data_IF_530046712788
#
_entry.id   IF_530046712788
#
_cell.length_a   1.000
_cell.length_b   1.000
_cell.length_c   1.000
_cell.angle_alpha   90.00
_cell.angle_beta   90.00
_cell.angle_gamma   90.00
#
_symmetry.space_group_name_H-M   'P 1'
#
loop_
_entity.id
_entity.type
_entity.pdbx_description
1 polymer ?
#
# COMPACT_ATOMS: atom_id res chain seq x y z
N UNK A 1 -0.81 12.12 13.45
CA UNK A 1 0.17 12.97 14.08
C UNK A 1 0.11 12.81 15.44
N UNK A 2 -0.76 12.38 16.54
CA UNK A 2 -0.39 11.77 17.73
C UNK A 2 0.57 11.22 18.42
N UNK A 3 0.85 9.61 17.15
CA UNK A 3 1.48 8.93 17.46
C UNK A 3 2.86 8.92 17.34
N UNK A 4 3.12 10.06 15.84
CA UNK A 4 4.02 10.15 15.79
C UNK A 4 4.95 11.32 16.87
N UNK A 5 4.23 12.13 17.11
CA UNK A 5 4.09 13.19 18.47
C UNK A 5 4.81 12.35 19.69
N UNK A 6 4.35 11.55 19.81
CA UNK A 6 4.77 10.43 21.11
C UNK A 6 5.82 9.82 20.53
N UNK A 7 6.67 9.44 19.28
CA UNK A 7 7.54 9.21 19.03
C UNK A 7 8.43 10.23 19.25
N UNK A 8 8.54 11.55 18.89
CA UNK A 8 9.39 12.57 18.51
C UNK A 8 9.64 13.06 20.34
N UNK A 9 8.41 13.24 21.33
CA UNK A 9 8.49 13.29 22.66
C UNK A 9 9.10 12.64 23.45
N UNK A 10 9.70 11.33 22.85
CA UNK A 10 11.19 10.25 23.20
C UNK A 10 12.32 11.04 23.15
N UNK A 11 12.34 12.41 22.51
CA UNK A 11 13.87 13.26 22.20
C UNK A 11 14.36 12.99 20.73
N UNK A 12 13.70 12.39 19.80
CA UNK A 12 14.28 12.47 18.58
C UNK A 12 14.45 14.05 18.40
N UNK A 13 15.35 14.15 17.67
CA UNK A 13 15.57 15.62 16.91
C UNK A 13 15.04 15.19 15.60
N UNK A 14 14.41 16.52 14.72
CA UNK A 14 13.67 16.83 14.05
C UNK A 14 14.60 17.67 12.67
N UNK A 15 14.82 17.29 11.69
CA UNK A 15 15.36 17.98 10.31
C UNK A 15 14.61 17.84 9.31
N UNK A 16 13.49 19.24 9.12
CA UNK A 16 12.07 18.53 8.43
C UNK A 16 12.90 19.69 7.00
N UNK A 17 12.74 19.26 5.86
CA UNK A 17 13.56 20.61 4.25
C UNK A 17 14.72 19.76 4.21
N UNK A 18 15.23 19.06 4.37
CA UNK A 18 16.91 18.60 4.04
C UNK A 18 16.95 17.25 3.56
N UNK A 19 17.15 17.33 2.49
CA UNK A 19 17.64 15.75 1.51
C UNK A 19 19.14 15.10 1.49
N UNK A 20 19.38 14.44 2.18
CA UNK A 20 20.67 13.62 2.76
C UNK A 20 21.16 13.29 0.88
N UNK A 21 22.47 13.91 0.48
CA UNK A 21 23.08 13.41 -0.27
C UNK A 21 22.68 14.66 -1.28
N UNK A 22 21.70 16.09 -0.97
CA UNK A 22 22.08 17.31 -1.52
C UNK A 22 22.40 18.39 -0.89
N UNK A 23 21.62 18.56 0.33
CA UNK A 23 21.66 19.89 1.18
C UNK A 23 22.68 19.31 2.51
N UNK A 24 22.40 18.04 2.83
CA UNK A 24 23.49 17.35 3.50
C UNK A 24 24.32 15.98 2.94
N UNK A 25 26.07 16.48 2.79
CA UNK A 25 26.76 15.56 2.51
C UNK A 25 26.74 14.12 3.62
N UNK A 26 27.11 12.89 2.78
CA UNK A 26 26.59 11.48 3.19
C UNK A 26 27.88 11.27 4.40
N UNK A 27 28.70 12.06 4.23
CA UNK A 27 30.57 12.31 5.09
C UNK A 27 30.28 13.05 5.94
N UNK A 28 29.26 13.90 5.99
CA UNK A 28 28.89 15.08 7.55
C UNK A 28 28.15 13.87 8.59
N UNK A 29 27.43 13.42 7.88
CA UNK A 29 26.78 12.47 9.05
C UNK A 29 27.79 11.61 9.61
N UNK A 30 28.25 10.72 8.76
CA UNK A 30 29.39 10.05 8.87
C UNK A 30 30.42 10.39 9.85
N UNK A 31 30.58 11.54 10.29
CA UNK A 31 32.00 12.38 11.41
C UNK A 31 30.70 12.77 12.25
N UNK A 32 29.22 13.10 12.06
CA UNK A 32 28.74 13.30 13.31
C UNK A 32 28.22 12.67 14.04
N UNK A 33 27.68 11.19 13.45
CA UNK A 33 26.80 9.89 14.39
C UNK A 33 27.66 8.70 13.99
N UNK A 34 28.05 8.04 15.27
CA UNK A 34 28.38 6.45 15.51
C UNK A 34 27.67 5.73 13.82
N UNK A 35 26.37 5.76 13.84
CA UNK A 35 25.44 4.82 13.31
C UNK A 35 24.60 6.11 12.13
N UNK A 36 23.92 5.23 10.80
CA UNK A 36 22.93 5.79 10.18
C UNK A 36 21.94 4.90 10.17
N UNK A 37 20.75 4.73 10.08
CA UNK A 37 19.33 4.11 9.69
C UNK A 37 19.14 4.27 8.58
N UNK A 38 18.61 4.26 7.28
CA UNK A 38 18.25 4.32 6.08
C UNK A 38 16.97 4.09 6.15
N UNK A 39 15.74 4.38 6.10
CA UNK A 39 14.48 4.63 6.31
C UNK A 39 14.32 4.98 5.05
N UNK A 40 14.38 5.23 3.69
CA UNK A 40 14.01 6.43 2.60
C UNK A 40 12.69 5.96 2.25
N UNK A 41 12.00 4.59 2.08
CA UNK A 41 10.74 4.36 1.83
C UNK A 41 11.06 4.13 -0.32
N UNK A 42 10.08 4.39 -0.48
CA UNK A 42 10.05 3.96 -1.89
C UNK A 42 9.47 5.20 -2.68
N UNK A 43 10.09 6.12 -2.63
CA UNK A 43 9.20 7.33 -3.31
C UNK A 43 9.02 7.79 -4.81
N UNK A 44 9.84 7.04 -5.12
CA UNK A 44 9.41 6.80 -7.23
C UNK A 44 9.14 6.24 -7.71
N UNK A 45 7.97 6.16 -8.54
CA UNK A 45 7.46 4.99 -9.20
C UNK A 45 7.64 4.94 -10.61
N UNK A 46 7.74 3.72 -11.17
CA UNK A 46 8.17 3.91 -12.72
C UNK A 46 7.36 3.96 -13.60
N UNK A 47 8.06 4.73 -14.27
CA UNK A 47 6.84 5.10 -15.63
C UNK A 47 6.79 3.32 -16.64
N UNK A 48 5.67 3.79 -17.59
CA UNK A 48 5.84 2.56 -18.76
C UNK A 48 6.02 2.54 -19.63
N UNK A 49 7.10 1.42 -19.98
CA UNK A 49 8.38 1.72 -20.28
C UNK A 49 7.60 1.00 -21.98
N UNK A 50 6.66 1.86 -22.49
CA UNK A 50 6.30 1.68 -23.96
C UNK A 50 6.37 3.06 -24.92
N UNK A 51 5.88 3.11 -26.04
CA UNK A 51 6.52 4.06 -26.86
C UNK A 51 4.98 5.50 -26.32
N UNK A 52 4.81 6.37 -26.57
CA UNK A 52 4.10 7.71 -26.50
C UNK A 52 4.21 8.03 -24.89
N UNK A 53 4.84 7.21 -23.79
CA UNK A 53 4.37 7.64 -22.31
C UNK A 53 5.14 8.82 -21.92
N UNK A 54 6.91 9.06 -22.50
CA UNK A 54 7.55 9.98 -22.29
C UNK A 54 7.06 11.05 -22.26
N UNK A 55 7.18 12.12 -21.75
CA UNK A 55 6.66 13.94 -21.63
C UNK A 55 4.99 13.51 -21.88
N UNK A 56 4.25 13.02 -21.66
CA UNK A 56 2.81 12.83 -21.97
C UNK A 56 1.86 13.14 -20.41
N UNK A 57 1.94 14.65 -20.09
CA UNK A 57 1.27 14.99 -19.26
C UNK A 57 0.33 14.62 -18.17
N UNK A 58 -0.69 13.91 -18.85
CA UNK A 58 -1.44 13.03 -17.74
C UNK A 58 -1.31 11.13 -18.33
N UNK A 59 -0.14 10.92 -18.10
CA UNK A 59 0.63 10.02 -17.83
C UNK A 59 1.49 9.94 -16.53
N UNK A 60 1.02 9.57 -15.62
CA UNK A 60 1.51 9.53 -13.91
C UNK A 60 1.91 8.02 -13.63
N UNK A 61 2.93 8.03 -12.90
CA UNK A 61 3.40 6.90 -11.87
C UNK A 61 1.90 6.81 -10.68
N UNK A 62 2.01 5.81 -10.43
CA UNK A 62 1.03 5.42 -8.99
C UNK A 62 1.43 6.62 -8.00
N UNK A 63 2.39 6.45 -7.41
CA UNK A 63 3.42 7.00 -6.60
C UNK A 63 3.08 8.63 -6.39
N UNK A 64 3.01 9.18 -7.50
CA UNK A 64 2.62 10.53 -7.80
C UNK A 64 1.55 10.68 -7.85
N UNK A 65 0.78 9.80 -8.55
CA UNK A 65 -0.96 9.81 -8.28
C UNK A 65 -1.28 10.19 -6.84
N UNK A 66 -1.03 8.70 -5.69
CA UNK A 66 -1.52 8.94 -4.84
C UNK A 66 -1.07 9.95 -3.30
N UNK A 67 0.40 10.02 -3.53
CA UNK A 67 0.92 11.36 -3.14
C UNK A 67 -0.12 12.31 -3.37
N UNK A 68 0.06 12.81 -5.07
CA UNK A 68 -0.83 13.98 -5.22
C UNK A 68 -2.39 14.51 -4.63
N UNK A 69 -2.83 13.29 -4.44
CA UNK A 69 -4.49 13.07 -3.51
C UNK A 69 -4.41 13.53 -2.25
N UNK A 70 -3.49 12.79 -1.90
CA UNK A 70 -3.69 12.31 -0.21
C UNK A 70 -2.75 13.82 0.20
N UNK A 71 -1.85 14.74 -0.41
CA UNK A 71 -1.13 16.24 0.07
C UNK A 71 -2.87 16.79 -0.11
N UNK A 72 -3.78 16.84 -0.75
CA UNK A 72 -4.96 17.58 -1.61
C UNK A 72 -4.20 18.32 -2.59
N UNK A 73 -3.71 17.93 -3.85
CA UNK A 73 -2.42 19.04 -4.71
C UNK A 73 -3.80 18.03 -5.88
N UNK A 74 -4.50 17.39 -5.54
CA UNK A 74 -4.76 16.93 -6.86
C UNK A 74 -6.12 17.68 -7.54
N UNK A 75 -6.03 18.42 -8.92
CA UNK A 75 -7.14 19.22 -9.24
C UNK A 75 -7.73 18.22 -10.71
N UNK A 76 -7.48 17.52 -10.67
CA UNK A 76 -7.69 16.77 -11.75
C UNK A 76 -9.17 15.78 -12.13
N UNK A 77 -10.05 16.02 -12.84
CA UNK A 77 -11.25 15.21 -12.66
C UNK A 77 -10.98 14.77 -14.16
N UNK A 78 -10.97 13.41 -14.21
CA UNK A 78 -11.26 12.67 -15.09
C UNK A 78 -12.15 11.61 -15.82
N UNK A 79 -12.57 11.44 -16.61
CA UNK A 79 -13.94 10.38 -16.56
C UNK A 79 -13.40 9.05 -16.77
N UNK A 80 -12.32 8.62 -17.84
CA UNK A 80 -11.75 7.71 -18.32
C UNK A 80 -10.26 7.31 -17.45
N UNK A 81 -10.33 6.52 -16.99
CA UNK A 81 -9.02 6.46 -15.96
C UNK A 81 -8.08 4.98 -16.64
N UNK A 82 -7.05 4.67 -16.53
CA UNK A 82 -6.74 3.47 -17.36
C UNK A 82 -5.49 3.17 -15.87
N UNK A 83 -5.56 2.50 -15.06
CA UNK A 83 -4.28 2.14 -14.35
C UNK A 83 -3.69 0.88 -14.45
N UNK A 84 -2.38 0.65 -14.69
CA UNK A 84 -1.11 -0.74 -15.33
C UNK A 84 -0.73 -0.97 -14.24
N UNK A 85 -0.79 -2.39 -13.51
CA UNK A 85 -0.58 -2.96 -12.69
C UNK A 85 -1.23 -4.04 -12.17
N UNK A 86 -0.56 -4.90 -11.44
CA UNK A 86 -1.68 -6.04 -10.59
C UNK A 86 -0.70 -6.10 -8.91
N UNK A 87 0.20 -5.08 -8.39
CA UNK A 87 -0.10 -5.24 -6.84
C UNK A 87 -1.19 -4.03 -5.92
N UNK A 88 -0.95 -4.06 -4.85
CA UNK A 88 -1.72 -2.96 -3.94
C UNK A 88 -1.44 -1.97 -4.71
N UNK A 89 -0.76 -1.49 -4.57
CA UNK A 89 -0.59 -0.04 -5.09
C UNK A 89 -1.60 0.00 -6.19
N UNK A 90 -1.92 -0.51 -7.16
CA UNK A 90 -2.43 -0.03 -8.38
C UNK A 90 -3.83 -0.57 -8.10
N UNK A 91 -4.31 -1.33 -6.94
CA UNK A 91 -5.59 -1.02 -6.69
C UNK A 91 -6.07 -0.03 -5.81
N UNK A 92 -5.03 0.48 -4.89
CA UNK A 92 -5.14 2.08 -4.19
C UNK A 92 -5.61 3.07 -5.28
N UNK A 93 -4.92 2.64 -6.49
CA UNK A 93 -4.75 3.77 -7.51
C UNK A 93 -6.43 3.44 -7.93
N UNK A 94 -6.56 2.43 -8.69
CA UNK A 94 -7.96 2.08 -9.55
C UNK A 94 -9.02 3.27 -7.91
N UNK A 95 -9.19 2.30 -6.96
CA UNK A 95 -9.96 3.21 -5.75
C UNK A 95 -10.08 4.77 -5.84
N UNK A 96 -9.28 4.95 -5.45
CA UNK A 96 -8.86 6.44 -5.50
C UNK A 96 -9.44 7.02 -7.17
N UNK A 97 -9.00 6.74 -8.12
CA UNK A 97 -9.38 7.57 -9.59
C UNK A 97 -11.17 7.19 -9.76
N UNK A 98 -11.76 6.33 -9.07
CA UNK A 98 -12.99 6.42 -8.86
C UNK A 98 -13.95 7.14 -8.46
N UNK A 99 -13.39 8.12 -7.67
CA UNK A 99 -13.56 9.51 -7.24
C UNK A 99 -13.20 10.59 -8.06
N UNK A 100 -12.79 10.26 -9.32
CA UNK A 100 -12.46 11.59 -10.10
C UNK A 100 -13.02 11.97 -10.58
N UNK A 101 -14.24 11.18 -11.08
CA UNK A 101 -14.89 11.27 -12.34
C UNK A 101 -16.20 12.14 -11.41
N UNK A 102 -17.21 13.09 -12.84
CA UNK A 102 -18.02 13.76 -12.54
C UNK A 102 -19.08 13.36 -11.78
N UNK A 103 -19.55 14.17 -10.46
CA UNK A 103 -20.58 13.33 -9.45
C UNK A 103 -21.39 14.52 -10.02
N UNK A 104 -22.96 13.41 -10.66
CA UNK A 104 -24.04 14.39 -10.59
C UNK A 104 -25.03 14.85 -9.84
N UNK A 105 -25.32 13.86 -8.73
CA UNK A 105 -26.12 13.70 -7.67
C UNK A 105 -25.30 12.71 -6.51
N UNK A 106 -25.62 14.12 -5.54
CA UNK A 106 -25.51 14.19 -4.52
C UNK A 106 -26.41 13.97 -2.86
N UNK A 107 -26.40 13.27 -2.37
CA UNK A 107 -26.99 14.03 -1.56
C UNK A 107 -27.10 15.25 -0.84
N UNK A 108 -28.47 16.20 -0.25
CA UNK A 108 -28.11 17.67 0.34
C UNK A 108 -27.53 17.98 1.66
N UNK A 109 -26.15 18.97 1.32
CA UNK A 109 -25.56 18.72 2.14
C UNK A 109 -23.75 17.97 2.08
N UNK A 110 -23.62 17.19 1.37
CA UNK A 110 -22.30 16.79 0.54
C UNK A 110 -21.79 17.28 -0.34
N UNK A 111 -20.86 17.93 -0.11
CA UNK A 111 -19.98 18.38 -1.33
C UNK A 111 -18.61 17.92 -1.59
N UNK A 112 -19.14 16.69 -2.85
CA UNK A 112 -18.03 15.35 -3.07
C UNK A 112 -17.10 16.00 -3.60
N UNK A 113 -17.14 17.38 -4.58
CA UNK A 113 -16.20 17.87 -4.97
C UNK A 113 -15.12 18.48 -3.87
N UNK A 114 -15.52 19.11 -2.97
CA UNK A 114 -14.30 19.38 -1.72
C UNK A 114 -14.07 18.53 -1.30
N UNK A 115 -14.93 17.16 -0.87
CA UNK A 115 -14.46 15.67 -0.09
C UNK A 115 -13.55 15.35 -1.03
N UNK A 116 -13.38 15.16 -2.46
CA UNK A 116 -12.04 14.52 -3.20
C UNK A 116 -11.02 15.39 -3.76
N UNK A 117 -11.19 16.34 -3.85
CA UNK A 117 -9.98 17.48 -3.66
C UNK A 117 -9.71 17.83 -2.40
N UNK A 118 -10.28 17.64 -1.84
CA UNK A 118 -9.28 18.52 -0.33
C UNK A 118 -8.63 16.92 0.58
N UNK A 119 -8.85 15.62 -0.68
CA UNK A 119 -8.04 14.30 0.42
C UNK A 119 -9.02 14.01 1.96
N UNK A 120 -9.97 14.53 1.78
CA UNK A 120 -11.22 14.00 2.66
C UNK A 120 -12.61 13.03 2.14
N UNK A 121 -11.98 11.83 2.34
CA UNK A 121 -12.81 10.88 1.75
C UNK A 121 -13.39 10.15 3.32
N UNK A 122 -14.38 10.03 3.74
CA UNK A 122 -14.96 8.93 4.41
C UNK A 122 -15.09 8.17 4.04
N UNK A 123 -14.96 6.97 4.41
CA UNK A 123 -14.82 6.36 3.79
C UNK A 123 -16.15 5.49 2.89
N UNK A 124 -17.46 5.50 3.72
CA UNK A 124 -18.86 5.78 2.98
C UNK A 124 -19.30 7.30 2.44
N UNK A 125 -18.76 8.29 2.36
CA UNK A 125 -18.95 9.05 0.76
C UNK A 125 -18.64 9.25 -0.14
N UNK A 126 -17.13 8.46 0.01
CA UNK A 126 -15.97 7.55 -1.00
C UNK A 126 -17.19 6.30 -1.72
N UNK A 127 -17.72 5.71 -1.39
CA UNK A 127 -18.55 4.45 -1.87
C UNK A 127 -19.44 4.82 -2.72
N UNK A 128 -20.30 6.10 -2.32
CA UNK A 128 -20.99 6.88 -2.85
C UNK A 128 -20.68 7.47 -3.87
N UNK A 129 -19.25 8.54 -3.80
CA UNK A 129 -19.15 8.93 -5.18
C UNK A 129 -18.09 7.98 -5.94
N UNK A 130 -17.89 6.64 -5.59
CA UNK A 130 -17.49 5.77 -6.66
C UNK A 130 -18.42 5.22 -7.47
N UNK A 131 -19.78 4.98 -7.01
CA UNK A 131 -20.95 4.33 -7.64
C UNK A 131 -20.92 5.48 -8.97
N UNK A 132 -20.75 6.56 -8.87
CA UNK A 132 -20.96 7.96 -9.99
C UNK A 132 -19.69 8.39 -10.44
N UNK A 133 -18.50 7.99 -10.09
CA UNK A 133 -16.78 8.32 -10.20
C UNK A 133 -16.71 8.50 -12.01
N UNK A 134 -15.52 8.18 -11.90
CA UNK A 134 -14.71 7.74 -13.51
C UNK A 134 -15.16 6.48 -13.38
N UNK A 135 -15.16 6.49 -15.01
CA UNK A 135 -15.29 4.67 -15.56
C UNK A 135 -13.88 4.52 -15.92
N UNK A 136 -12.93 3.45 -14.32
CA UNK A 136 -11.72 3.24 -14.08
C UNK A 136 -11.60 1.37 -14.88
N UNK A 137 -10.25 1.36 -15.27
CA UNK A 137 -9.81 0.47 -16.17
C UNK A 137 -8.63 0.19 -15.51
N UNK A 138 -8.55 -1.06 -14.94
CA UNK A 138 -7.32 -1.87 -14.51
C UNK A 138 -6.72 -2.65 -15.33
N UNK A 139 -5.65 -2.88 -15.62
CA UNK A 139 -5.14 -3.77 -16.56
C UNK A 139 -4.01 -4.63 -15.99
N UNK A 140 -3.75 -5.58 -16.41
CA UNK A 140 -2.56 -6.74 -15.24
C UNK A 140 -2.06 -7.69 -16.72
N UNK A 141 -0.93 -7.57 -16.47
CA UNK A 141 0.10 -9.01 -17.19
C UNK A 141 -0.30 -10.30 -16.87
N UNK A 142 -0.62 -10.33 -15.65
CA UNK A 142 -1.09 -11.60 -14.56
C UNK A 142 -2.33 -12.00 -14.78
N UNK A 143 -3.01 -12.81 -14.61
CA UNK A 143 -4.33 -13.51 -14.54
C UNK A 143 -4.41 -12.93 -13.22
N UNK A 144 -5.78 -12.69 -12.89
CA UNK A 144 -6.88 -12.18 -11.23
C UNK A 144 -6.40 -13.06 -10.53
N UNK A 145 -6.12 -14.49 -10.59
CA UNK A 145 -5.53 -15.49 -9.45
C UNK A 145 -4.14 -15.08 -9.27
N UNK A 146 -3.35 -14.82 -10.25
CA UNK A 146 -1.74 -14.74 -9.88
C UNK A 146 -1.24 -13.09 -9.85
N UNK A 147 -2.10 -12.46 -9.63
CA UNK A 147 -2.57 -10.71 -8.88
C UNK A 147 -1.45 -10.87 -8.03
N UNK A 148 -0.67 -9.81 -7.38
CA UNK A 148 0.47 -9.94 -6.10
C UNK A 148 -0.71 -9.16 -4.69
N UNK A 149 -1.69 -8.20 -5.17
CA UNK A 149 -2.92 -7.84 -4.69
C UNK A 149 -3.77 -8.61 -3.62
N UNK A 150 -3.89 -8.05 -2.70
CA UNK A 150 -4.71 -9.02 -1.62
C UNK A 150 -6.57 -9.52 -2.34
N UNK A 151 -6.71 -10.28 -2.66
CA UNK A 151 -7.84 -11.41 -3.14
C UNK A 151 -9.26 -9.92 -2.45
N UNK A 152 -9.29 -9.92 -1.62
CA UNK A 152 -10.33 -9.09 -0.69
C UNK A 152 -10.08 -7.66 -1.21
N UNK A 153 -9.01 -7.10 -1.64
CA UNK A 153 -8.95 -6.27 -2.19
C UNK A 153 -9.37 -5.50 -3.75
N UNK A 154 -8.82 -6.77 -4.81
CA UNK A 154 -9.17 -6.97 -5.69
C UNK A 154 -10.75 -7.30 -5.86
N UNK A 155 -11.49 -7.92 -4.72
CA UNK A 155 -13.19 -8.00 -4.84
C UNK A 155 -13.34 -6.60 -4.33
N UNK A 156 -13.29 -5.58 -3.69
CA UNK A 156 -13.71 -4.44 -3.18
C UNK A 156 -13.53 -3.62 -4.67
N UNK A 157 -12.66 -3.78 -4.91
CA UNK A 157 -12.34 -2.52 -6.19
C UNK A 157 -13.39 -3.31 -7.49
N UNK A 158 -13.48 -4.82 -7.44
CA UNK A 158 -14.29 -4.65 -8.53
C UNK A 158 -16.25 -4.19 -7.93
N UNK A 159 -16.57 -4.33 -6.71
CA UNK A 159 -17.39 -4.01 -6.14
C UNK A 159 -17.50 -3.00 -6.32
N UNK A 160 -16.56 -1.90 -6.23
CA UNK A 160 -16.91 -0.38 -6.40
C UNK A 160 -16.67 -0.18 -8.41
N UNK A 161 -17.10 -1.50 -9.06
CA UNK A 161 -16.94 -0.83 -10.62
C UNK A 161 -16.18 -0.71 -10.97
N UNK A 162 -14.70 -1.13 -10.91
CA UNK A 162 -13.75 -1.11 -11.41
C UNK A 162 -13.53 -2.27 -12.61
N UNK A 163 -13.43 -2.17 -13.84
CA UNK A 163 -13.43 -3.14 -14.97
C UNK A 163 -11.40 -3.84 -14.76
N UNK A 164 -11.45 -5.01 -14.44
CA UNK A 164 -10.40 -5.72 -14.64
C UNK A 164 -9.81 -6.26 -15.57
N UNK A 165 -8.88 -5.45 -16.66
CA UNK A 165 -8.69 -6.32 -17.88
C UNK A 165 -6.83 -7.32 -17.79
N UNK A 166 -7.36 -8.63 -17.33
CA UNK A 166 -6.11 -9.43 -16.63
C UNK A 166 -5.87 -10.13 -17.67
N UNK A 167 -4.37 -10.59 -17.90
CA UNK A 167 -3.57 -11.06 -19.48
C UNK A 167 -3.79 -9.94 -20.08
N UNK A 168 -3.11 -8.73 -19.83
CA UNK A 168 -3.43 -7.85 -20.67
C UNK A 168 -2.29 -6.86 -20.75
N UNK A 169 -1.19 -6.50 -21.90
CA UNK A 169 0.12 -5.83 -21.73
C UNK A 169 -0.57 -4.54 -22.65
N UNK A 170 0.16 -3.66 -22.31
CA UNK A 170 0.46 -2.45 -22.37
C UNK A 170 1.29 -2.38 -24.08
N UNK A 171 0.98 -1.61 -24.59
CA UNK A 171 1.85 -1.74 -26.38
C UNK A 171 2.44 -0.28 -26.64
N UNK A 172 1.25 0.87 -26.59
CA UNK A 172 1.52 2.28 -26.67
C UNK A 172 0.18 3.24 -26.18
N UNK A 173 1.29 4.37 -25.79
CA UNK A 173 0.07 5.46 -25.46
C UNK A 173 -0.29 6.78 -26.70
N UNK A 174 -1.61 6.42 -27.04
CA UNK A 174 -1.68 7.09 -28.03
C UNK A 174 -2.18 8.66 -27.71
N UNK A 175 -1.49 9.41 -28.35
CA UNK A 175 -1.58 11.01 -28.17
C UNK A 175 -2.83 11.47 -29.00
N UNK A 176 -3.19 12.82 -28.12
CA UNK A 176 -3.90 13.79 -29.03
C UNK A 176 -3.07 14.53 -29.65
N UNK A 177 -4.08 15.85 -30.46
CA UNK A 177 -3.37 16.88 -31.43
C UNK A 177 -2.43 17.89 -30.01
N UNK A 178 -3.37 17.80 -28.89
CA UNK A 178 -2.71 18.81 -27.45
C UNK A 178 -1.24 18.21 -26.75
N UNK A 179 -0.88 16.78 -27.51
CA UNK A 179 -0.03 15.68 -26.64
C UNK A 179 -0.07 15.36 -25.46
N UNK A 180 -1.50 15.19 -25.03
CA UNK A 180 -2.18 14.53 -23.94
C UNK A 180 -2.74 13.21 -24.65
N UNK A 181 -2.15 12.26 -23.16
CA UNK A 181 -2.95 10.79 -23.90
C UNK A 181 -4.52 10.93 -24.38
N UNK A 182 -4.80 10.10 -24.82
CA UNK A 182 -6.28 9.82 -25.53
C UNK A 182 -6.76 8.74 -25.08
N UNK A 183 -5.74 7.80 -25.24
CA UNK A 183 -5.95 6.40 -25.42
C UNK A 183 -4.63 5.09 -25.09
N UNK A 184 -5.06 3.96 -24.61
CA UNK A 184 -4.35 2.95 -24.69
C UNK A 184 -3.58 2.19 -25.32
N UNK A 185 -3.01 1.90 -26.90
CA UNK A 185 -3.28 0.88 -27.06
C UNK A 185 -2.71 -0.61 -26.46
N UNK A 186 -3.64 -1.80 -26.45
CA UNK A 186 -2.79 -2.88 -25.74
C UNK A 186 -2.84 -4.50 -26.23
N UNK A 187 -2.94 -5.40 -26.06
CA UNK A 187 -2.86 -6.97 -26.58
C UNK A 187 -3.41 -7.64 -24.93
N UNK A 188 -3.48 -8.73 -25.57
CA UNK A 188 -3.58 -9.76 -24.70
C UNK A 188 -2.08 -10.54 -24.60
N UNK A 189 -1.87 -10.86 -23.30
CA UNK A 189 -0.54 -11.76 -23.41
C UNK A 189 -0.36 -13.05 -22.05
N UNK A 190 0.53 -13.87 -21.90
CA UNK A 190 0.76 -14.90 -21.69
C UNK A 190 2.21 -14.68 -20.94
N UNK A 191 2.39 -15.56 -19.68
CA UNK A 191 3.55 -15.24 -19.17
C UNK A 191 4.40 -16.41 -19.03
N UNK A 192 5.73 -15.83 -19.26
CA UNK A 192 6.56 -16.63 -19.14
C UNK A 192 7.55 -16.34 -18.13
N UNK A 193 7.34 -17.41 -16.95
CA UNK A 193 8.51 -16.70 -15.52
C UNK A 193 7.64 -15.12 -15.61
N UNK A 194 8.53 -14.02 -15.58
CA UNK A 194 8.64 -12.27 -15.45
C UNK A 194 7.95 -11.68 -16.48
N UNK A 195 8.46 -12.51 -18.29
CA UNK A 195 8.47 -11.83 -19.32
C UNK A 195 6.77 -11.93 -19.83
N UNK A 196 6.41 -11.02 -20.45
CA UNK A 196 5.29 -11.13 -20.87
C UNK A 196 5.58 -10.92 -22.46
N UNK A 197 4.34 -12.19 -23.10
CA UNK A 197 4.71 -12.69 -24.31
C UNK A 197 3.26 -11.68 -24.91
N UNK A 198 3.00 -11.17 -25.77
CA UNK A 198 2.10 -10.81 -26.73
C UNK A 198 1.11 -11.78 -27.45
N UNK A 199 -0.08 -11.88 -27.49
CA UNK A 199 -0.64 -13.11 -28.82
C UNK A 199 -1.12 -11.70 -29.66
N UNK A 200 -0.62 -12.37 -31.00
CA UNK A 200 -0.86 -11.49 -31.91
C UNK A 200 -2.49 -11.70 -32.17
N UNK A 201 -2.74 -10.22 -33.09
CA UNK A 201 -4.07 -9.96 -33.52
C UNK A 201 -5.03 -10.29 -32.36
N UNK A 202 -4.63 -9.67 -31.23
CA UNK A 202 -5.64 -9.38 -30.18
C UNK A 202 -5.38 -7.72 -29.51
N UNK A 203 -4.65 -6.85 -30.70
CA UNK A 203 -4.71 -5.73 -30.37
C UNK A 203 -5.82 -4.89 -30.22
N UNK A 204 -6.11 -4.08 -29.20
CA UNK A 204 -7.20 -2.68 -29.00
C UNK A 204 -7.03 -2.24 -28.49
N UNK A 205 -7.89 -0.96 -28.17
CA UNK A 205 -7.43 0.55 -27.87
C UNK A 205 -8.46 0.99 -26.76
N UNK A 206 -7.94 1.17 -25.00
CA UNK A 206 -9.10 1.69 -24.55
C UNK A 206 -8.63 3.34 -24.21
N UNK A 207 -9.78 3.84 -24.68
CA UNK A 207 -9.78 5.18 -24.35
C UNK A 207 -9.43 5.61 -23.36
N UNK A 208 -9.00 6.79 -22.87
CA UNK A 208 -7.84 7.75 -21.41
C UNK A 208 -8.19 8.63 -21.22
N UNK A 209 -8.30 9.86 -20.18
CA UNK A 209 -8.45 10.68 -19.69
C UNK A 209 -7.12 11.28 -19.19
N UNK A 210 -7.12 9.61 -18.53
CA UNK A 210 -5.49 9.99 -17.20
C UNK A 210 -4.96 8.10 -17.54
N UNK A 211 -4.07 7.97 -17.40
CA UNK A 211 -2.86 6.87 -17.48
C UNK A 211 -2.27 6.99 -16.57
N UNK A 212 -2.25 5.89 -15.68
CA UNK A 212 -1.49 5.92 -13.82
C UNK A 212 -0.92 4.44 -14.03
N UNK A 213 0.44 4.27 -13.88
CA UNK A 213 1.47 3.40 -14.34
C UNK A 213 1.49 2.96 -12.64
N UNK A 214 1.61 1.43 -12.65
CA UNK A 214 1.58 0.86 -10.98
C UNK A 214 2.14 -0.39 -11.02
N UNK A 215 3.12 -0.33 -12.20
CA UNK A 215 4.38 -1.32 -11.89
C UNK A 215 5.48 -1.61 -11.14
N UNK A 216 5.38 -0.76 -10.15
CA UNK A 216 6.63 -0.31 -9.13
C UNK A 216 7.26 0.43 -8.67
N UNK A 217 8.08 0.67 -7.73
CA UNK A 217 8.60 1.56 -7.11
C UNK A 217 10.03 1.89 -6.60
N UNK A 218 10.94 2.76 -6.52
CA UNK A 218 11.79 2.48 -5.96
C UNK A 218 12.26 3.74 -5.11
N UNK A 219 13.52 3.76 -4.64
CA UNK A 219 14.25 4.84 -4.14
C UNK A 219 14.42 6.38 -5.00
N UNK A 220 14.56 7.75 -4.52
CA UNK A 220 15.44 8.68 -4.82
C UNK A 220 16.66 8.31 -4.59
N UNK A 221 17.84 7.61 -5.29
CA UNK A 221 18.94 7.92 -4.81
C UNK A 221 19.81 9.05 -5.29
N UNK A 222 19.59 10.28 -5.60
CA UNK A 222 19.98 11.93 -6.12
C UNK A 222 20.55 11.64 -4.68
N UNK A 223 22.59 12.40 -5.40
CA UNK A 223 23.20 12.09 -4.07
C UNK A 223 23.22 11.21 -3.25
N UNK A 224 22.98 9.75 -3.52
CA UNK A 224 23.13 8.35 -2.91
C UNK A 224 23.65 6.93 -3.90
N UNK A 225 23.75 8.09 -4.95
CA UNK A 225 24.09 6.97 -5.53
C UNK A 225 25.08 5.58 -5.35
N UNK A 226 25.89 5.77 -4.25
CA UNK A 226 26.49 4.54 -3.69
C UNK A 226 26.22 3.50 -2.92
N UNK A 227 24.64 4.18 -2.80
CA UNK A 227 23.44 2.83 -1.61
C UNK A 227 22.79 2.16 -3.16
N UNK A 228 22.69 2.76 -4.35
CA UNK A 228 21.77 2.01 -5.28
C UNK A 228 22.56 0.86 -5.79
N UNK A 229 21.73 -0.24 -5.50
CA UNK A 229 21.90 -1.63 -5.87
C UNK A 229 21.75 -2.16 -7.55
N UNK A 230 21.28 -0.86 -8.47
CA UNK A 230 21.16 -0.48 -9.71
C UNK A 230 19.74 -1.31 -9.97
N UNK A 231 18.71 -0.84 -8.89
CA UNK A 231 17.10 -1.21 -9.14
C UNK A 231 16.48 -0.81 -8.52
N UNK A 232 16.95 0.38 -8.31
CA UNK A 232 16.30 1.84 -7.18
C UNK A 232 16.12 1.04 -5.91
N UNK A 233 17.30 0.48 -5.18
CA UNK A 233 16.57 0.01 -3.77
C UNK A 233 17.76 -0.47 -3.28
N UNK A 234 18.06 -0.71 -1.74
CA UNK A 234 19.36 -1.04 -1.11
C UNK A 234 19.53 -2.23 -0.47
N UNK A 235 20.83 -3.08 -0.76
CA UNK A 235 20.55 -4.43 0.05
C UNK A 235 21.08 -4.17 1.67
N UNK A 236 20.41 -5.02 1.88
CA UNK A 236 20.71 -5.64 3.67
C UNK A 236 21.40 -6.94 3.59
N UNK A 237 22.03 -6.79 4.74
CA UNK A 237 22.63 -8.06 5.15
C UNK A 237 21.48 -8.63 6.29
N UNK A 238 21.36 -9.95 7.04
CA UNK A 238 20.84 -10.41 7.93
C UNK A 238 20.89 -9.38 9.42
N UNK A 239 21.63 -8.62 9.29
CA UNK A 239 21.13 -7.78 10.24
C UNK A 239 21.23 -6.50 10.15
N UNK A 240 20.24 -6.58 8.74
CA UNK A 240 20.21 -5.13 8.15
C UNK A 240 21.27 -3.59 8.16
N UNK A 241 22.46 -4.20 8.11
CA UNK A 241 23.57 -3.83 7.91
C UNK A 241 24.08 -3.55 6.16
N UNK A 242 24.20 -2.61 5.53
CA UNK A 242 23.94 -2.00 4.35
C UNK A 242 25.49 -3.06 4.17
N UNK A 243 25.66 -3.67 3.28
CA UNK A 243 26.88 -4.67 2.65
C UNK A 243 28.09 -3.65 2.46
N UNK A 244 29.40 -3.68 2.97
CA UNK A 244 30.47 -3.06 2.93
C UNK A 244 30.35 -2.03 3.16
N UNK A 245 29.58 -0.99 4.17
CA UNK A 245 29.13 0.18 4.72
C UNK A 245 29.25 -0.01 6.23
N UNK A 246 30.19 0.15 6.94
CA UNK A 246 29.92 -0.30 8.21
C UNK A 246 29.38 0.65 8.96
N UNK A 247 28.91 0.79 9.70
CA UNK A 247 27.64 1.98 10.65
C UNK A 247 26.62 2.39 9.35
N UNK A 248 26.58 1.96 8.67
CA UNK A 248 25.20 2.14 8.03
C UNK A 248 24.27 0.51 7.95
N UNK A 249 22.66 1.34 8.30
CA UNK A 249 22.14 0.33 8.23
C UNK A 249 20.72 0.49 7.73
N UNK A 250 19.90 0.12 7.30
CA UNK A 250 18.59 -0.02 6.44
C UNK A 250 17.80 -1.08 6.18
N UNK A 251 15.71 -0.08 6.56
CA UNK A 251 15.16 -1.17 6.90
C UNK A 251 13.91 -0.62 5.88
N UNK A 252 12.90 -1.10 6.07
CA UNK A 252 11.80 -1.02 5.44
C UNK A 252 11.60 -0.90 3.47
N UNK A 253 11.09 -0.02 3.06
CA UNK A 253 10.87 -0.48 1.60
C UNK A 253 11.47 -0.05 0.90
N UNK A 254 12.68 0.57 1.18
CA UNK A 254 14.10 0.95 0.20
C UNK A 254 14.78 -0.31 0.33
N UNK A 255 14.62 -1.75 0.66
CA UNK A 255 15.09 -2.71 0.56
C UNK A 255 14.10 -3.96 -0.29
N UNK A 256 12.86 -3.55 -0.15
CA UNK A 256 12.08 -3.92 -0.70
C UNK A 256 10.32 -3.97 -0.40
N UNK A 257 10.15 -2.81 -1.44
CA UNK A 257 8.68 -2.89 -0.88
C UNK A 257 7.58 -4.21 -0.74
N UNK A 258 7.18 -3.90 0.53
CA UNK A 258 5.95 -4.67 1.57
C UNK A 258 5.23 -3.80 2.21
N UNK A 259 5.07 -4.84 3.27
CA UNK A 259 3.45 -4.35 4.35
C UNK A 259 4.21 -3.44 5.45
N UNK A 260 3.46 -2.32 5.98
CA UNK A 260 4.13 -1.71 7.27
C UNK A 260 4.41 -2.62 8.20
N UNK A 261 3.79 -3.61 8.50
CA UNK A 261 4.24 -4.35 9.44
C UNK A 261 5.91 -5.21 9.46
N UNK A 262 5.81 -5.13 7.90
CA UNK A 262 7.60 -5.91 7.91
C UNK A 262 8.49 -4.83 7.84
N UNK A 263 7.83 -3.49 7.50
CA UNK A 263 8.94 -2.34 7.71
C UNK A 263 9.06 -1.96 9.03
N UNK A 264 8.12 -2.34 10.16
CA UNK A 264 8.46 -2.20 11.58
C UNK A 264 9.39 -3.31 12.46
N UNK A 265 8.79 -4.18 11.29
CA UNK A 265 9.72 -5.46 12.11
C UNK A 265 11.12 -5.22 11.22
N UNK A 266 11.65 -5.02 10.54
CA UNK A 266 13.38 -4.87 10.27
C UNK A 266 13.80 -3.78 10.68
N UNK A 267 13.16 -2.68 11.29
CA UNK A 267 13.67 -1.44 12.06
C UNK A 267 13.94 -1.79 13.55
N UNK A 268 12.86 -2.87 14.01
CA UNK A 268 12.94 -3.18 15.25
C UNK A 268 14.69 -4.35 15.47
N UNK A 269 14.86 -5.03 14.10
CA UNK A 269 16.33 -5.55 14.48
C UNK A 269 17.50 -4.19 13.81
N UNK A 270 17.08 -4.09 12.63
CA UNK A 270 17.92 -2.80 12.88
C UNK A 270 18.46 -1.78 13.70
N UNK A 271 17.40 -1.69 14.92
CA UNK A 271 17.98 -0.63 16.14
C UNK A 271 18.76 -1.71 16.70
N UNK A 272 18.14 -2.78 16.90
CA UNK A 272 19.37 -3.78 17.91
C UNK A 272 20.74 -4.03 17.16
N UNK A 273 20.70 -4.10 15.70
CA UNK A 273 21.89 -4.12 15.03
C UNK A 273 22.74 -2.98 15.26
N UNK A 274 22.08 -2.18 15.26
CA UNK A 274 22.70 -0.42 15.57
C UNK A 274 23.53 -0.22 17.46
N UNK A 275 22.74 -1.24 17.65
CA UNK A 275 23.10 -0.72 19.80
C UNK A 275 24.36 -2.19 19.56
N UNK A 276 24.30 -3.04 19.24
CA UNK A 276 25.46 -4.34 19.33
C UNK A 276 26.00 -3.56 18.63
N UNK A 277 26.52 -2.73 17.21
CA UNK A 277 27.50 -2.14 16.54
C UNK A 277 28.23 -0.93 17.42
N UNK A 278 27.44 0.17 18.13
CA UNK A 278 27.77 0.93 18.96
C UNK A 278 28.87 0.40 20.01
N UNK A 279 27.78 -0.71 20.98
CA UNK A 279 28.45 -1.03 22.11
C UNK A 279 29.69 -1.69 21.52
N UNK A 280 29.90 -2.19 20.50
CA UNK A 280 31.04 -3.23 19.69
C UNK A 280 30.93 -4.58 20.60
N UNK A 281 29.43 -5.08 20.39
CA UNK A 281 29.02 -6.43 20.83
C UNK A 281 28.58 -7.16 19.79
N UNK A 282 29.01 -8.70 20.09
CA UNK A 282 28.10 -9.77 18.72
C UNK A 282 26.97 -9.59 18.65
N UNK A 283 26.65 -9.97 17.73
CA UNK A 283 25.13 -9.81 16.91
C UNK A 283 24.50 -11.13 17.21
N UNK A 284 23.08 -10.94 18.24
CA UNK A 284 22.98 -11.67 18.80
C UNK A 284 21.70 -12.54 17.40
N UNK A 285 21.27 -14.02 18.01
CA UNK A 285 20.41 -14.68 16.81
C UNK A 285 19.08 -14.18 16.67
N UNK A 286 18.55 -13.84 15.58
CA UNK A 286 17.34 -12.84 15.62
C UNK A 286 16.68 -14.01 14.66
N UNK A 287 15.37 -13.76 14.98
CA UNK A 287 14.19 -14.17 13.82
C UNK A 287 14.34 -13.55 12.57
N UNK A 288 13.77 -14.53 11.66
CA UNK A 288 13.77 -14.21 10.42
C UNK A 288 12.03 -12.89 10.16
N UNK A 289 12.21 -11.66 10.04
CA UNK A 289 11.12 -10.65 9.66
C UNK A 289 10.17 -11.31 8.24
N UNK A 290 10.49 -11.45 7.30
CA UNK A 290 10.21 -12.22 5.94
C UNK A 290 9.36 -13.07 6.10
N UNK A 291 8.64 -14.15 7.21
CA UNK A 291 7.88 -14.84 7.26
C UNK A 291 6.10 -14.32 6.91
N UNK A 292 6.20 -14.55 5.86
CA UNK A 292 4.40 -14.92 5.04
C UNK A 292 3.66 -15.59 5.79
N UNK A 293 4.02 -16.64 6.51
CA UNK A 293 3.26 -17.49 6.63
C UNK A 293 3.69 -18.30 7.75
N UNK A 294 3.21 -17.48 9.07
CA UNK A 294 3.29 -18.22 10.08
C UNK A 294 2.04 -18.92 10.58
N UNK A 295 2.14 -20.45 10.91
CA UNK A 295 1.43 -21.25 10.99
C UNK A 295 1.64 -21.37 12.71
N UNK A 296 1.09 -20.80 13.39
CA UNK A 296 0.99 -20.72 15.19
C UNK A 296 0.86 -22.46 15.43
N UNK A 297 -0.22 -23.13 15.03
CA UNK A 297 -0.15 -24.35 15.29
C UNK A 297 0.90 -25.40 15.50
N UNK A 298 1.46 -25.32 14.16
CA UNK A 298 2.80 -25.77 13.92
C UNK A 298 4.37 -25.75 15.04
N UNK A 299 4.13 -23.98 15.08
CA UNK A 299 4.93 -23.50 15.94
C UNK A 299 5.30 -24.09 17.24
N UNK A 300 3.53 -24.18 17.92
CA UNK A 300 3.22 -24.58 18.79
C UNK A 300 3.60 -25.92 19.50
N UNK A 301 3.64 -26.91 18.36
CA UNK A 301 3.39 -28.12 18.53
C UNK A 301 5.53 -28.09 18.69
N UNK A 302 6.11 -27.35 17.39
CA UNK A 302 7.48 -27.87 17.50
C UNK A 302 8.25 -27.21 19.17
N UNK A 303 7.12 -26.32 19.65
CA UNK A 303 7.13 -25.78 21.34
C UNK A 303 7.42 -26.55 22.04
N UNK A 304 6.35 -28.01 21.86
CA UNK A 304 5.89 -28.70 22.64
C UNK A 304 5.09 -27.81 23.52
N UNK A 305 4.27 -26.65 23.15
CA UNK A 305 2.77 -26.01 23.20
C UNK A 305 1.80 -26.37 22.71
N UNK A 306 1.57 -27.57 22.76
CA UNK A 306 0.17 -27.79 22.13
C UNK A 306 -0.63 -27.66 22.85
N UNK A 307 -1.97 -26.32 22.49
CA UNK A 307 -2.85 -26.24 22.86
C UNK A 307 -3.69 -27.56 23.19
N UNK A 308 -4.30 -27.19 25.10
CA UNK A 308 -4.96 -28.31 25.17
C UNK A 308 -6.44 -28.11 24.55
N UNK A 309 -6.45 -29.56 24.32
CA UNK A 309 -7.34 -30.26 23.29
C UNK A 309 -8.58 -29.67 23.95
N UNK A 310 -8.62 -28.32 23.03
CA UNK A 310 -10.27 -27.85 22.78
C UNK A 310 -11.31 -29.02 22.73
N UNK A 311 -12.03 -29.73 23.52
CA UNK A 311 -12.74 -30.42 23.48
C UNK A 311 -13.96 -29.50 22.42
N UNK A 312 -14.33 -30.17 21.18
CA UNK A 312 -15.04 -29.83 20.36
C UNK A 312 -16.82 -29.41 20.75
N UNK A 313 -16.26 -28.74 22.15
CA UNK A 313 -17.42 -28.56 22.79
C UNK A 313 -18.01 -27.33 21.88
N UNK A 314 -19.19 -27.88 21.55
CA UNK A 314 -20.06 -26.96 20.98
C UNK A 314 -19.65 -25.36 20.84
N UNK A 315 -19.09 -25.25 19.75
CA UNK A 315 -18.86 -23.78 19.28
C UNK A 315 -19.66 -22.65 18.81
N UNK A 316 -20.93 -23.16 19.18
CA UNK A 316 -21.91 -22.62 19.43
C UNK A 316 -21.92 -21.57 20.66
N UNK A 317 -21.20 -21.66 21.79
CA UNK A 317 -20.78 -20.87 22.39
C UNK A 317 -19.71 -19.73 22.70
N UNK A 318 -18.59 -20.13 21.59
CA UNK A 318 -17.43 -18.95 21.17
C UNK A 318 -17.30 -17.95 20.08
N UNK A 319 -16.48 -17.40 20.07
CA UNK A 319 -16.73 -16.30 19.07
C UNK A 319 -16.49 -17.40 17.43
N UNK A 320 -17.27 -16.76 16.36
CA UNK A 320 -17.33 -17.57 15.52
C UNK A 320 -18.19 -18.65 15.49
N UNK A 321 -19.44 -18.17 16.18
CA UNK A 321 -20.57 -19.13 16.38
C UNK A 321 -21.31 -19.00 14.91
N UNK A 322 -21.51 -19.80 14.19
CA UNK A 322 -22.18 -19.94 12.64
C UNK A 322 -23.28 -19.33 12.20
N UNK A 323 -23.63 -18.58 13.54
CA UNK A 323 -24.43 -17.37 13.33
C UNK A 323 -23.99 -16.03 13.12
N UNK A 324 -23.03 -15.83 13.22
CA UNK A 324 -21.79 -14.34 13.81
C UNK A 324 -22.82 -13.29 14.59
N UNK A 325 -23.70 -13.84 15.40
CA UNK A 325 -24.18 -12.81 16.23
C UNK A 325 -23.89 -12.70 17.95
N UNK A 326 -22.64 -13.42 17.83
CA UNK A 326 -22.30 -13.25 19.46
C UNK A 326 -20.70 -13.26 19.10
N UNK A 327 -19.78 -12.56 20.02
CA UNK A 327 -18.81 -12.71 20.59
C UNK A 327 -18.02 -12.77 21.93
N UNK A 328 -17.20 -13.33 22.40
CA UNK A 328 -16.25 -13.46 23.45
C UNK A 328 -15.53 -12.87 23.53
N UNK A 329 -15.96 -11.56 24.83
CA UNK A 329 -15.14 -10.27 24.64
C UNK A 329 -13.32 -11.00 26.11
N UNK A 330 -13.94 -11.99 26.96
CA UNK A 330 -13.10 -12.54 27.97
C UNK A 330 -11.95 -13.59 27.08
N UNK A 331 -11.16 -13.55 27.16
CA UNK A 331 -9.99 -14.76 26.59
C UNK A 331 -9.41 -15.79 27.80
N UNK A 332 -8.63 -14.91 29.04
CA UNK A 332 -8.02 -15.41 29.88
C UNK A 332 -8.78 -16.42 31.18
N UNK A 333 -10.57 -15.92 31.06
CA UNK A 333 -11.47 -16.75 32.30
C UNK A 333 -12.68 -16.79 31.31
N UNK A 334 -12.82 -18.52 30.68
CA UNK A 334 -13.63 -18.84 29.43
C UNK A 334 -15.05 -18.54 30.60
N UNK A 335 -15.06 -19.00 31.83
CA UNK A 335 -16.23 -19.15 33.15
C UNK A 335 -16.58 -17.80 33.21
N UNK A 336 -16.23 -16.50 33.01
CA UNK A 336 -16.70 -15.36 33.38
C UNK A 336 -16.60 -14.71 31.92
N UNK A 337 -16.71 -15.37 30.74
CA UNK A 337 -16.18 -14.83 29.85
C UNK A 337 -17.68 -13.77 29.43
N UNK A 338 -17.71 -12.79 29.11
CA UNK A 338 -19.16 -12.09 28.07
C UNK A 338 -19.09 -12.40 27.10
N UNK A 339 -20.64 -12.35 26.68
CA UNK A 339 -21.17 -13.38 25.41
C UNK A 339 -21.79 -11.69 24.87
N UNK A 340 -21.46 -10.75 24.10
CA UNK A 340 -21.98 -9.64 23.54
C UNK A 340 -22.87 -9.81 22.29
N UNK A 341 -24.22 -9.65 21.53
CA UNK A 341 -24.63 -9.78 20.53
C UNK A 341 -23.68 -8.60 19.61
N UNK A 342 -23.41 -9.40 18.36
CA UNK A 342 -22.81 -9.00 17.31
C UNK A 342 -23.33 -7.69 16.66
N UNK A 343 -24.52 -6.95 17.22
CA UNK A 343 -25.01 -6.08 16.76
C UNK A 343 -24.63 -5.00 18.12
N UNK A 344 -24.38 -5.42 19.26
CA UNK A 344 -23.83 -4.50 20.26
C UNK A 344 -22.22 -4.11 20.04
N UNK A 345 -21.74 -4.91 19.61
CA UNK A 345 -20.32 -4.82 19.03
C UNK A 345 -19.87 -3.37 18.62
N UNK A 346 -18.83 -2.61 18.65
CA UNK A 346 -18.40 -1.43 17.73
C UNK A 346 -18.25 -2.05 16.37
N UNK A 347 -17.73 -3.20 16.16
CA UNK A 347 -17.81 -3.64 14.54
C UNK A 347 -19.11 -4.36 13.87
N UNK A 348 -20.02 -4.37 14.64
CA UNK A 348 -21.32 -4.31 14.06
C UNK A 348 -22.03 -3.66 13.38
N UNK A 349 -21.73 -1.98 13.95
CA UNK A 349 -21.67 -0.95 13.16
C UNK A 349 -20.70 -1.03 11.37
N UNK A 350 -20.12 -1.69 11.29
CA UNK A 350 -18.87 -1.60 10.17
C UNK A 350 -19.88 -2.77 9.10
N UNK A 351 -20.86 -3.18 9.68
CA UNK A 351 -21.76 -3.84 8.32
C UNK A 351 -22.27 -2.82 7.74
N UNK A 352 -21.73 -3.55 6.33
CA UNK A 352 -21.71 -2.82 4.55
C UNK A 352 -23.25 -2.27 4.67
N UNK A 353 -24.40 -2.42 5.23
CA UNK A 353 -25.38 -1.48 5.24
C UNK A 353 -25.52 -0.48 6.34
N UNK A 354 -24.79 -0.53 7.69
CA UNK A 354 -24.75 0.13 8.48
C UNK A 354 -23.76 1.53 7.82
N UNK A 355 -22.77 1.28 6.94
CA UNK A 355 -21.51 2.09 6.46
C UNK A 355 -22.46 3.50 6.11
N UNK A 356 -23.33 3.55 5.80
CA UNK A 356 -24.31 4.82 4.86
C UNK A 356 -25.27 5.73 6.19
N UNK A 357 -25.36 4.66 7.31
CA UNK A 357 -26.13 5.48 8.24
C UNK A 357 -25.28 6.12 9.61
N UNK A 358 -23.83 5.97 9.15
CA UNK A 358 -23.10 6.66 10.22
C UNK A 358 -23.29 7.71 10.62
N UNK A 359 -24.03 7.75 11.84
CA UNK A 359 -23.30 9.27 12.31
C UNK A 359 -22.18 9.52 12.55
N UNK A 360 -22.20 11.29 12.01
CA UNK A 360 -21.16 11.75 12.15
C UNK A 360 -20.36 12.07 13.69
N UNK A 361 -20.71 11.13 13.83
CA UNK A 361 -19.66 11.36 15.49
C UNK A 361 -17.88 10.80 15.49
N UNK A 362 -17.52 10.44 14.27
CA UNK A 362 -16.76 10.25 14.26
C UNK A 362 -15.24 11.46 14.04
N UNK A 363 -14.47 11.68 14.83
CA UNK A 363 -13.26 12.66 14.68
C UNK A 363 -13.17 13.29 13.52
N UNK A 364 -13.57 14.23 13.04
CA UNK A 364 -12.59 14.66 11.89
C UNK A 364 -11.45 14.88 12.22
N UNK A 365 -10.63 14.80 10.82
CA UNK A 365 -8.63 14.85 10.95
C UNK A 365 -8.69 16.94 11.33
N UNK A 366 -9.67 17.67 12.03
CA UNK A 366 -9.43 18.66 12.67
C UNK A 366 -9.77 18.53 14.36
N UNK A 367 -10.64 17.30 14.72
CA UNK A 367 -10.79 16.94 16.09
C UNK A 367 -9.79 16.31 16.77
#
# INVERSE_FOLDING_TARGET
DAEIGRIIDMGVETRFGVKVGENVPVEELEKDYDAILWALGCQSGRGLPVPGWEGTPNCVSGVAFLKAFNEGRMKVTADKVICIGGGDTSIDVVSVARRLGHIEHTNPGEHPESIIHDGYVAHDTAMTAAAQGAEVTLTSLFHRKEMMAAEHEVHDALTEGVTILDGVMPLEVIKGEDGRAKALRVCDCTMDGMKPIPTEGTERVLEADLIVSAIGQGGDFTGLEQFDNGRGLMNADKFYQVPDKPGHFVAGDIIRPHLLTTAIGQAWIAAQSINEYVMQAPHARRPKVDVHHFNLLRKMEEAELAPDKFDAVERGDMRGTADGNWAIHNYEDRSAAEVIPHDELFLGHFGFHARNKRKEDVPTAEE
#
